data_IF_072392816997
#
_entry.id   IF_072392816997
#
_cell.length_a   1.000
_cell.length_b   1.000
_cell.length_c   1.000
_cell.angle_alpha   90.00
_cell.angle_beta   90.00
_cell.angle_gamma   90.00
#
_symmetry.space_group_name_H-M   'P 1'
#
loop_
_entity.id
_entity.type
_entity.pdbx_description
1 polymer ?
#
# COMPACT_ATOMS: atom_id res chain seq x y z
N UNK A 1 -75.19 8.50 -36.92
CA UNK A 1 -74.29 9.33 -36.83
C UNK A 1 -74.18 9.20 -35.59
N UNK A 2 -73.28 8.59 -35.04
CA UNK A 2 -72.50 9.40 -33.41
C UNK A 2 -71.30 8.95 -33.24
N UNK A 3 -70.82 10.03 -33.56
CA UNK A 3 -68.85 9.46 -33.33
C UNK A 3 -68.63 9.44 -31.76
N UNK A 4 -67.96 8.15 -31.11
CA UNK A 4 -67.72 8.06 -29.64
C UNK A 4 -66.45 8.17 -29.53
N UNK A 5 -66.56 9.00 -27.92
CA UNK A 5 -65.24 9.47 -27.31
C UNK A 5 -64.25 9.00 -27.31
N UNK A 6 -62.75 9.92 -27.65
CA UNK A 6 -61.46 9.24 -27.50
C UNK A 6 -61.13 8.68 -26.17
N UNK A 7 -60.71 7.45 -25.77
CA UNK A 7 -60.27 6.84 -24.54
C UNK A 7 -58.87 7.70 -24.56
N UNK A 8 -59.18 8.45 -23.02
CA UNK A 8 -57.87 8.59 -22.49
C UNK A 8 -57.05 7.81 -21.88
N UNK A 9 -56.45 6.47 -22.24
CA UNK A 9 -55.67 5.86 -22.76
C UNK A 9 -54.16 5.78 -22.79
N UNK A 10 -53.43 7.16 -22.69
CA UNK A 10 -52.32 7.48 -23.41
C UNK A 10 -51.15 8.29 -22.25
N UNK A 11 -51.98 7.93 -21.09
CA UNK A 11 -51.01 8.75 -19.74
C UNK A 11 -50.39 7.75 -18.95
N UNK A 12 -50.34 6.40 -18.47
CA UNK A 12 -49.80 5.57 -17.65
C UNK A 12 -48.59 5.12 -18.30
N UNK A 13 -48.60 4.81 -19.68
CA UNK A 13 -47.50 4.23 -20.36
C UNK A 13 -46.15 5.18 -20.69
N UNK A 14 -46.30 6.59 -20.16
CA UNK A 14 -45.18 7.42 -20.48
C UNK A 14 -44.67 7.86 -18.79
N UNK A 15 -45.39 7.13 -17.74
CA UNK A 15 -44.84 7.06 -16.40
C UNK A 15 -43.78 5.98 -16.39
N UNK A 16 -44.17 5.14 -17.10
CA UNK A 16 -42.81 3.60 -16.92
C UNK A 16 -41.40 4.36 -18.03
N UNK A 17 -41.40 5.12 -18.62
CA UNK A 17 -40.64 5.45 -19.83
C UNK A 17 -39.79 6.38 -18.28
N UNK A 18 -39.85 7.09 -17.62
CA UNK A 18 -39.89 7.96 -17.13
C UNK A 18 -38.89 7.47 -15.95
N UNK A 19 -38.75 6.02 -15.40
CA UNK A 19 -38.21 5.20 -14.32
C UNK A 19 -37.17 4.57 -15.38
N UNK A 20 -36.71 4.95 -16.24
CA UNK A 20 -35.46 4.38 -16.92
C UNK A 20 -34.61 5.78 -17.36
N UNK A 21 -34.65 6.86 -16.61
CA UNK A 21 -33.85 7.94 -16.69
C UNK A 21 -32.25 7.51 -16.66
N UNK A 22 -31.64 7.48 -18.08
CA UNK A 22 -30.54 7.38 -18.23
C UNK A 22 -29.71 9.09 -18.00
N UNK A 23 -30.76 10.07 -17.14
CA UNK A 23 -30.16 11.49 -17.21
C UNK A 23 -29.92 11.74 -15.83
N UNK A 24 -29.67 10.80 -14.62
CA UNK A 24 -28.86 10.77 -13.60
C UNK A 24 -27.16 11.00 -13.52
N UNK A 25 -26.41 12.07 -13.47
CA UNK A 25 -24.83 12.23 -13.33
C UNK A 25 -24.38 10.69 -12.67
N UNK A 26 -25.21 9.93 -12.49
CA UNK A 26 -24.57 8.61 -11.80
C UNK A 26 -23.00 7.79 -12.13
N UNK A 27 -21.75 7.95 -12.14
CA UNK A 27 -20.97 7.35 -12.74
C UNK A 27 -21.87 5.65 -13.23
N UNK A 28 -21.21 4.98 -14.27
CA UNK A 28 -21.47 3.99 -14.77
C UNK A 28 -21.11 2.80 -13.87
N UNK A 29 -21.70 1.90 -13.68
CA UNK A 29 -21.45 0.85 -12.55
C UNK A 29 -19.85 0.28 -13.30
N UNK A 30 -19.01 -0.19 -12.25
CA UNK A 30 -17.92 -1.03 -12.81
C UNK A 30 -18.25 -2.58 -13.07
N UNK A 31 -17.55 -2.85 -14.28
CA UNK A 31 -18.00 -4.26 -15.10
C UNK A 31 -18.00 -5.36 -13.35
N UNK A 32 -19.13 -6.87 -12.85
CA UNK A 32 -18.54 -7.24 -12.02
C UNK A 32 -17.39 -8.09 -12.39
N UNK A 33 -17.38 -8.74 -13.25
CA UNK A 33 -15.76 -9.13 -13.77
C UNK A 33 -14.85 -7.99 -13.18
N UNK A 34 -14.82 -7.14 -13.25
CA UNK A 34 -13.69 -6.30 -13.03
C UNK A 34 -13.80 -6.02 -11.65
N UNK A 35 -14.99 -5.93 -10.67
CA UNK A 35 -15.44 -5.82 -9.60
C UNK A 35 -14.70 -7.36 -8.43
N UNK A 36 -15.17 -8.77 -9.34
CA UNK A 36 -14.55 -9.77 -8.56
C UNK A 36 -13.08 -10.54 -8.96
N UNK A 37 -12.04 -9.61 -9.93
CA UNK A 37 -11.33 -9.55 -10.60
C UNK A 37 -9.92 -9.89 -8.79
N UNK A 38 -9.39 -11.33 -9.02
CA UNK A 38 -8.23 -11.47 -7.93
C UNK A 38 -7.56 -10.36 -8.37
N UNK A 39 -6.87 -9.57 -7.06
CA UNK A 39 -6.29 -8.37 -6.66
C UNK A 39 -4.87 -8.55 -7.21
N UNK A 40 -4.05 -8.31 -7.70
CA UNK A 40 -2.71 -8.89 -8.11
C UNK A 40 -1.74 -8.69 -7.04
N UNK A 41 -0.91 -9.75 -6.48
CA UNK A 41 -0.02 -9.39 -5.41
C UNK A 41 1.16 -8.85 -6.01
N UNK A 42 0.96 -7.83 -5.19
CA UNK A 42 2.85 -6.54 -5.23
C UNK A 42 3.93 -7.24 -5.14
N UNK A 43 4.68 -6.98 -5.89
CA UNK A 43 6.43 -7.88 -5.78
C UNK A 43 6.89 -8.23 -4.56
N UNK A 44 7.03 -6.95 -3.80
CA UNK A 44 7.55 -7.51 -1.89
C UNK A 44 6.75 -8.26 -1.66
N UNK A 45 5.26 -8.92 -1.92
CA UNK A 45 4.72 -9.37 -0.81
C UNK A 45 4.72 -10.92 -1.35
N UNK A 46 5.48 -11.40 -2.75
CA UNK A 46 4.87 -12.48 -2.80
C UNK A 46 5.36 -13.92 -2.04
N UNK A 47 6.36 -13.27 -1.06
CA UNK A 47 6.83 -14.37 0.05
C UNK A 47 5.72 -14.78 0.89
N UNK A 48 5.10 -13.55 0.99
CA UNK A 48 4.03 -13.37 2.03
C UNK A 48 2.82 -14.41 1.52
N UNK A 49 2.55 -14.26 0.25
CA UNK A 49 1.70 -14.92 -0.63
C UNK A 49 1.88 -16.24 -0.53
N UNK A 50 3.04 -16.67 -0.69
CA UNK A 50 4.01 -18.25 -0.63
C UNK A 50 3.92 -18.96 0.40
N UNK A 51 3.78 -18.14 1.30
CA UNK A 51 4.28 -18.91 3.07
C UNK A 51 3.85 -17.56 4.08
N UNK A 52 2.60 -17.69 4.29
CA UNK A 52 1.63 -16.67 5.41
C UNK A 52 2.58 -17.37 6.81
N UNK A 53 2.35 -18.90 6.95
CA UNK A 53 2.81 -19.18 8.00
C UNK A 53 4.70 -19.01 8.53
N UNK A 54 5.08 -19.28 7.23
CA UNK A 54 6.86 -18.73 7.57
C UNK A 54 6.41 -17.23 7.98
N UNK A 55 6.14 -16.36 7.39
CA UNK A 55 6.08 -14.66 7.34
C UNK A 55 5.66 -14.85 9.13
N UNK A 56 4.56 -15.23 9.75
CA UNK A 56 4.19 -15.41 11.02
C UNK A 56 5.35 -15.73 11.75
N UNK A 57 5.25 -16.69 11.63
CA UNK A 57 6.87 -17.59 12.95
C UNK A 57 7.78 -16.25 12.77
N UNK A 58 8.27 -16.20 11.73
CA UNK A 58 9.34 -15.14 11.38
C UNK A 58 9.16 -13.71 12.43
N UNK A 59 7.77 -13.18 12.03
CA UNK A 59 7.62 -11.85 12.58
C UNK A 59 7.55 -11.89 14.47
N UNK A 60 7.28 -13.37 14.54
CA UNK A 60 6.67 -13.76 16.10
C UNK A 60 8.08 -14.36 16.85
N UNK A 61 8.97 -14.84 15.78
CA UNK A 61 10.73 -14.67 16.38
C UNK A 61 11.73 -13.51 16.87
N UNK A 62 10.99 -12.22 15.63
CA UNK A 62 11.97 -10.69 15.76
C UNK A 62 11.04 -10.40 17.06
N UNK A 63 9.80 -10.16 16.92
CA UNK A 63 9.02 -9.75 17.97
C UNK A 63 9.64 -10.44 19.67
N UNK A 64 9.86 -11.29 19.57
CA UNK A 64 10.45 -11.79 20.91
C UNK A 64 11.88 -11.45 21.00
N UNK A 65 12.64 -11.51 20.00
CA UNK A 65 14.42 -10.86 20.02
C UNK A 65 14.34 -9.49 20.21
N UNK A 66 13.73 -8.51 20.28
CA UNK A 66 13.50 -7.29 20.43
C UNK A 66 13.09 -6.62 21.58
N UNK A 67 11.77 -7.66 22.20
CA UNK A 67 11.51 -7.83 23.82
C UNK A 67 12.74 -8.22 24.27
N UNK A 68 13.36 -8.89 23.98
CA UNK A 68 14.97 -9.01 25.11
C UNK A 68 15.97 -7.92 24.82
N UNK A 69 15.84 -7.40 23.63
CA UNK A 69 16.44 -5.80 23.31
C UNK A 69 16.03 -5.06 24.12
N UNK A 70 14.74 -4.93 24.22
CA UNK A 70 14.45 -3.87 25.33
C UNK A 70 14.30 -3.87 26.51
N UNK A 71 14.52 -5.04 26.99
CA UNK A 71 14.55 -5.24 28.63
C UNK A 71 16.30 -5.23 29.04
N UNK A 72 17.00 -5.01 27.94
CA UNK A 72 18.47 -5.11 27.92
C UNK A 72 19.20 -3.30 27.89
N UNK A 73 18.14 -2.62 27.00
CA UNK A 73 18.33 -0.98 26.49
C UNK A 73 17.51 -0.12 27.77
N UNK A 74 17.54 0.29 28.61
CA UNK A 74 16.99 0.31 29.42
C UNK A 74 16.44 2.16 29.11
N UNK A 75 14.79 2.71 29.63
CA UNK A 75 14.52 4.23 28.73
C UNK A 75 15.38 5.25 29.13
N UNK A 76 16.51 4.86 30.09
CA UNK A 76 17.53 5.84 30.64
C UNK A 76 18.44 5.97 29.31
N UNK A 77 18.86 4.91 29.07
CA UNK A 77 19.77 4.66 27.19
C UNK A 77 19.31 5.56 26.85
N UNK A 78 18.08 5.38 26.17
CA UNK A 78 17.38 6.59 25.28
C UNK A 78 16.88 8.08 25.77
N UNK A 79 16.83 7.93 27.13
CA UNK A 79 16.16 9.15 27.57
C UNK A 79 17.32 10.46 27.79
N UNK A 80 18.83 9.95 27.98
CA UNK A 80 20.00 10.80 28.28
C UNK A 80 20.48 10.97 26.68
N UNK A 81 19.75 12.45 26.41
CA UNK A 81 20.27 13.44 25.53
C UNK A 81 21.80 13.73 25.05
N UNK A 82 22.60 13.79 25.98
CA UNK A 82 24.00 13.80 25.90
C UNK A 82 24.95 12.72 25.38
N UNK A 83 24.08 11.58 26.13
CA UNK A 83 24.82 10.22 25.23
C UNK A 83 23.97 9.82 23.76
N UNK A 84 22.76 10.20 23.81
CA UNK A 84 22.82 10.83 21.84
C UNK A 84 23.22 11.42 21.32
N UNK A 85 23.59 12.77 21.87
CA UNK A 85 24.24 13.88 20.95
C UNK A 85 26.02 12.71 20.44
N UNK A 86 26.18 12.41 21.45
CA UNK A 86 27.65 12.28 20.99
C UNK A 86 27.57 10.94 20.49
N UNK A 87 26.53 9.73 20.45
CA UNK A 87 26.50 8.69 19.75
C UNK A 87 26.34 9.25 18.37
N UNK A 88 25.33 10.32 17.69
CA UNK A 88 25.12 10.84 16.69
C UNK A 88 26.30 11.57 16.20
N UNK A 89 27.51 12.79 17.13
CA UNK A 89 28.50 12.66 16.36
C UNK A 89 29.52 11.51 15.84
N UNK A 90 29.74 10.46 16.46
CA UNK A 90 30.02 9.10 16.06
C UNK A 90 29.55 8.93 15.11
N UNK A 91 28.01 8.75 14.53
CA UNK A 91 28.15 8.00 13.72
C UNK A 91 28.34 9.37 11.87
N UNK A 92 28.51 10.40 12.39
CA UNK A 92 28.53 11.21 11.27
C UNK A 92 29.96 11.26 11.43
N UNK A 93 31.28 11.20 12.08
CA UNK A 93 32.76 10.83 11.50
C UNK A 93 32.74 9.63 10.81
N UNK A 94 31.82 8.49 11.54
CA UNK A 94 32.03 6.80 10.31
C UNK A 94 31.42 7.13 9.45
N UNK A 95 30.36 7.84 8.45
CA UNK A 95 29.53 7.96 7.70
C UNK A 95 30.48 9.04 6.76
N UNK A 96 31.03 9.65 7.34
CA UNK A 96 32.06 11.03 6.71
C UNK A 96 33.52 10.27 6.28
N UNK A 97 34.09 9.51 7.07
CA UNK A 97 35.21 8.17 6.81
C UNK A 97 34.83 7.43 5.56
N UNK A 98 33.14 6.75 5.61
CA UNK A 98 33.18 5.88 4.81
C UNK A 98 33.02 6.46 3.59
N UNK A 99 32.22 8.05 3.49
CA UNK A 99 31.89 8.41 1.89
C UNK A 99 33.70 9.26 1.67
N UNK A 100 34.27 9.51 2.26
CA UNK A 100 36.10 9.46 1.99
C UNK A 100 36.57 8.49 1.32
N UNK A 101 36.35 7.44 1.82
CA UNK A 101 36.65 6.02 1.54
C UNK A 101 36.35 5.84 -0.38
N UNK A 102 37.43 6.18 -1.33
CA UNK A 102 37.15 5.58 -2.64
C UNK A 102 36.30 4.69 -2.72
N UNK A 103 35.51 4.47 -3.00
CA UNK A 103 34.90 3.21 -4.12
C UNK A 103 36.27 2.90 -5.03
N UNK A 104 36.38 1.20 -4.38
CA UNK A 104 37.01 0.69 -5.08
C UNK A 104 36.17 0.17 -6.75
N UNK A 105 36.13 0.60 -7.48
CA UNK A 105 35.54 0.49 -8.95
C UNK A 105 36.16 -0.82 -9.07
N UNK A 106 35.98 -1.58 -8.32
CA UNK A 106 36.19 -3.24 -8.80
C UNK A 106 35.02 -4.15 -8.20
N UNK A 107 34.05 -3.64 -8.95
CA UNK A 107 33.26 -4.99 -9.20
C UNK A 107 32.96 -6.01 -10.94
N UNK A 108 32.96 -6.80 -10.58
CA UNK A 108 33.29 -7.61 -12.06
C UNK A 108 31.80 -7.57 -13.03
N UNK A 109 31.25 -6.43 -12.72
CA UNK A 109 30.06 -6.02 -13.83
C UNK A 109 30.17 -4.22 -13.88
N UNK A 110 30.48 -4.04 -14.93
CA UNK A 110 30.98 -2.59 -15.59
C UNK A 110 31.95 -2.24 -15.84
N UNK A 111 33.25 -2.11 -16.74
CA UNK A 111 34.15 -1.01 -16.70
C UNK A 111 34.00 0.58 -17.55
N UNK A 112 33.02 0.94 -17.17
CA UNK A 112 33.37 1.60 -17.81
C UNK A 112 32.42 2.55 -16.79
N UNK A 113 33.04 3.82 -16.70
CA UNK A 113 32.73 4.97 -15.49
C UNK A 113 32.79 5.39 -14.39
N UNK A 114 34.68 4.41 -13.90
CA UNK A 114 35.16 5.50 -13.09
C UNK A 114 35.62 6.33 -14.30
#
# INVERSE_FOLDING_TARGET
MAIRALPALGFPVLLLAACGDDGIDYPALLPTDQVLAEPSIPGHAQIAAGSPDQVRSDLEAAGQALNVSAAEVTQQDVADEAALEDRAAALRRRAQALAAEPADCATPETPESC
#
